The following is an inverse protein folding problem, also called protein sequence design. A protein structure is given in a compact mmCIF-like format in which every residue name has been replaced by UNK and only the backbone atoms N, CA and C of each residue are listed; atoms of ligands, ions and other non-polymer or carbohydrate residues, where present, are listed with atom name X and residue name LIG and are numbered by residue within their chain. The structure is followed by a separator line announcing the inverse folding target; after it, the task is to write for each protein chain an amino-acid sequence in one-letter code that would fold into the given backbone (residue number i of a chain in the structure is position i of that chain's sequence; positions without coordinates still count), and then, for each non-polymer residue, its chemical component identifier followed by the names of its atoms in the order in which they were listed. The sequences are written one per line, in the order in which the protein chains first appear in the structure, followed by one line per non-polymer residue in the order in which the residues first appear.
data_IF_296335394659
#
_entry.id   IF_296335394659
#
_cell.length_a   1.000
_cell.length_b   1.000
_cell.length_c   1.000
_cell.angle_alpha   90.00
_cell.angle_beta   90.00
_cell.angle_gamma   90.00
#
_symmetry.space_group_name_H-M   'P 1'
#
loop_
_entity.id
_entity.type
_entity.pdbx_description
1 polymer ?
#
# COMPACT_ATOMS: atom_id res chain seq x y z
N UNK A 1 21.51 -15.06 33.48
CA UNK A 1 22.76 -14.07 32.37
C UNK A 1 23.51 -14.69 31.68
N UNK A 2 24.66 -15.43 32.69
CA UNK A 2 25.93 -15.71 32.10
C UNK A 2 25.71 -16.91 31.18
N UNK A 3 24.82 -18.11 31.55
CA UNK A 3 24.49 -18.75 30.52
C UNK A 3 23.73 -18.64 29.38
N UNK A 4 22.66 -17.70 29.17
CA UNK A 4 22.77 -16.99 27.73
C UNK A 4 23.77 -16.34 27.17
N UNK A 5 24.50 -15.59 27.46
CA UNK A 5 25.69 -15.04 26.73
C UNK A 5 26.47 -16.36 26.10
N UNK A 6 26.55 -17.66 26.74
CA UNK A 6 27.73 -18.72 26.59
C UNK A 6 26.91 -19.26 25.16
N UNK A 7 25.41 -19.01 25.54
CA UNK A 7 24.44 -19.66 24.32
C UNK A 7 24.60 -19.26 23.43
N UNK A 8 24.63 -17.74 23.24
CA UNK A 8 24.83 -16.94 22.19
C UNK A 8 25.82 -17.00 21.46
N UNK A 9 27.13 -17.10 22.22
CA UNK A 9 28.18 -17.38 21.87
C UNK A 9 28.85 -18.46 21.00
N UNK A 10 27.83 -20.28 21.09
CA UNK A 10 28.06 -21.13 20.55
C UNK A 10 26.87 -20.84 19.56
N UNK A 11 26.00 -20.00 19.51
CA UNK A 11 25.01 -20.15 17.95
C UNK A 11 25.81 -19.58 17.58
N UNK A 12 26.48 -18.58 17.73
CA UNK A 12 27.28 -17.54 16.89
C UNK A 12 28.42 -18.53 16.15
N UNK A 13 29.19 -19.19 16.83
CA UNK A 13 29.77 -19.89 16.43
C UNK A 13 29.63 -20.62 15.56
N UNK A 14 27.96 -21.50 16.07
CA UNK A 14 27.87 -22.59 15.30
C UNK A 14 26.71 -22.60 13.79
N UNK A 15 26.67 -21.08 13.37
CA UNK A 15 25.64 -20.10 12.92
C UNK A 15 26.61 -19.92 11.40
N UNK A 16 27.51 -20.45 11.36
CA UNK A 16 28.76 -20.07 9.83
C UNK A 16 28.64 -21.59 9.43
N UNK A 17 28.43 -22.33 10.19
CA UNK A 17 28.23 -24.31 10.09
C UNK A 17 26.93 -24.78 9.56
N UNK A 18 26.18 -24.27 9.92
CA UNK A 18 24.22 -24.26 9.89
C UNK A 18 23.97 -23.76 8.78
N UNK A 19 24.16 -22.32 9.05
CA UNK A 19 23.52 -21.28 8.00
C UNK A 19 24.23 -20.82 6.29
N UNK A 20 25.89 -20.86 5.95
CA UNK A 20 26.84 -20.29 5.35
C UNK A 20 26.10 -20.50 4.31
N UNK A 21 25.31 -21.68 4.12
CA UNK A 21 25.07 -22.17 2.67
C UNK A 21 23.96 -20.52 2.36
N UNK A 22 23.86 -19.80 3.31
CA UNK A 22 22.76 -18.51 2.73
C UNK A 22 23.84 -17.18 2.20
N UNK A 23 24.78 -17.55 2.31
CA UNK A 23 26.15 -16.65 2.04
C UNK A 23 26.44 -16.56 0.54
N UNK A 24 25.82 -18.11 0.12
CA UNK A 24 26.13 -18.50 -1.30
C UNK A 24 25.75 -17.40 -2.32
N UNK A 25 25.96 -16.93 -3.05
CA UNK A 25 25.30 -15.93 -4.00
C UNK A 25 24.08 -16.86 -5.31
N UNK A 26 23.12 -16.34 -5.11
CA UNK A 26 22.50 -17.14 -6.29
C UNK A 26 22.69 -17.66 -7.64
N UNK A 27 23.55 -16.77 -7.99
CA UNK A 27 24.01 -17.38 -9.70
C UNK A 27 24.50 -18.78 -9.32
N UNK A 28 25.37 -18.87 -8.11
CA UNK A 28 26.23 -20.47 -8.21
C UNK A 28 25.35 -21.46 -7.73
N UNK A 29 23.72 -21.03 -7.50
CA UNK A 29 23.25 -22.02 -6.91
C UNK A 29 22.46 -22.48 -8.12
N UNK A 30 22.52 -21.24 -9.02
CA UNK A 30 21.34 -21.72 -10.74
C UNK A 30 22.56 -22.46 -11.30
N UNK A 31 23.64 -22.30 -11.41
CA UNK A 31 24.39 -23.37 -12.26
C UNK A 31 24.09 -24.64 -12.01
N UNK A 32 24.36 -25.38 -11.00
CA UNK A 32 23.80 -26.84 -10.98
C UNK A 32 22.57 -27.67 -11.24
N UNK A 33 21.82 -26.43 -11.93
CA UNK A 33 20.60 -26.50 -12.07
C UNK A 33 20.49 -26.61 -13.31
N UNK A 34 21.43 -26.20 -14.33
CA UNK A 34 21.43 -25.89 -15.78
C UNK A 34 22.17 -27.11 -16.42
N UNK A 35 21.46 -28.27 -16.16
CA UNK A 35 21.40 -28.96 -17.21
C UNK A 35 20.69 -28.61 -18.40
N UNK A 36 21.62 -28.50 -19.08
CA UNK A 36 21.96 -28.04 -20.40
C UNK A 36 20.38 -28.45 -21.26
N UNK A 37 19.81 -27.21 -21.27
CA UNK A 37 18.05 -27.88 -22.04
C UNK A 37 18.70 -28.59 -23.72
N UNK A 38 18.61 -30.08 -23.26
CA UNK A 38 18.94 -30.81 -24.80
C UNK A 38 17.60 -31.65 -24.97
N UNK A 39 16.67 -30.73 -24.88
CA UNK A 39 15.45 -30.67 -25.23
C UNK A 39 15.29 -30.26 -26.37
N UNK A 40 15.20 -31.72 -27.39
CA UNK A 40 14.84 -31.26 -29.08
C UNK A 40 13.49 -30.30 -28.86
N UNK A 41 14.19 -29.27 -29.72
CA UNK A 41 13.14 -28.09 -30.43
C UNK A 41 12.39 -29.11 -31.35
N UNK A 42 11.15 -29.12 -30.37
CA UNK A 42 9.67 -29.74 -31.44
C UNK A 42 9.43 -28.72 -32.14
N UNK A 43 9.23 -28.92 -33.44
CA UNK A 43 8.45 -27.99 -34.17
C UNK A 43 7.20 -28.20 -33.65
N UNK A 44 5.90 -27.18 -33.39
CA UNK A 44 4.74 -27.20 -32.41
C UNK A 44 4.29 -27.60 -34.06
N UNK A 45 3.29 -28.69 -34.49
CA UNK A 45 2.48 -28.90 -35.28
C UNK A 45 1.69 -28.35 -35.99
N UNK A 46 1.14 -27.73 -37.54
CA UNK A 46 0.51 -26.29 -37.46
C UNK A 46 -0.92 -26.29 -36.94
N UNK A 47 -1.64 -28.30 -36.82
CA UNK A 47 -3.03 -27.94 -36.45
C UNK A 47 -3.00 -28.02 -34.74
N UNK A 48 -1.95 -27.39 -34.55
CA UNK A 48 -1.77 -27.52 -32.68
C UNK A 48 -1.40 -26.28 -32.62
N UNK A 49 -0.91 -25.05 -33.40
CA UNK A 49 -0.77 -23.79 -33.79
C UNK A 49 -2.04 -22.94 -33.19
N UNK A 50 -2.12 -22.44 -32.71
CA UNK A 50 -3.38 -21.70 -31.66
C UNK A 50 -3.19 -20.11 -32.72
N UNK A 51 -4.40 -20.38 -33.42
CA UNK A 51 -4.57 -18.73 -34.51
C UNK A 51 -4.65 -17.93 -33.82
N UNK A 52 -3.66 -16.91 -34.15
CA UNK A 52 -3.51 -15.47 -33.32
C UNK A 52 -4.76 -15.15 -32.78
N UNK A 53 -5.78 -14.78 -31.97
CA UNK A 53 -7.12 -14.41 -32.03
C UNK A 53 -6.70 -12.68 -32.70
N UNK A 54 -8.27 -12.47 -33.20
CA UNK A 54 -8.18 -11.17 -34.20
C UNK A 54 -7.57 -10.25 -33.13
N UNK A 55 -6.76 -9.57 -33.12
CA UNK A 55 -6.08 -8.05 -32.62
C UNK A 55 -7.29 -7.56 -31.64
N UNK A 56 -7.80 -7.68 -30.51
CA UNK A 56 -8.11 -7.29 -29.41
C UNK A 56 -8.73 -5.49 -29.61
N UNK A 57 -7.75 -5.06 -29.96
CA UNK A 57 -7.46 -3.73 -30.86
C UNK A 57 -8.94 -3.11 -31.59
N UNK A 58 -9.35 -4.35 -31.94
CA UNK A 58 -11.00 -3.96 -32.89
C UNK A 58 -11.62 -3.59 -32.05
N UNK A 59 -11.85 -4.06 -31.46
CA UNK A 59 -13.16 -4.28 -30.21
C UNK A 59 -12.79 -3.40 -28.97
N UNK A 60 -11.66 -3.46 -28.50
CA UNK A 60 -11.11 -2.48 -27.59
C UNK A 60 -10.94 -1.57 -27.38
N UNK A 61 -11.65 -0.34 -27.70
CA UNK A 61 -11.36 1.25 -27.30
C UNK A 61 -10.93 2.06 -26.37
N UNK A 62 -9.89 1.60 -25.86
CA UNK A 62 -9.07 2.62 -24.86
C UNK A 62 -9.71 3.90 -24.84
N UNK A 63 -10.83 4.30 -24.35
CA UNK A 63 -10.62 5.73 -24.08
C UNK A 63 -9.93 6.21 -22.72
N UNK A 64 -9.47 7.52 -22.86
CA UNK A 64 -8.81 7.81 -21.24
C UNK A 64 -9.96 8.08 -20.34
N UNK A 65 -9.56 8.00 -19.34
CA UNK A 65 -10.39 7.95 -18.60
C UNK A 65 -10.92 9.48 -17.75
N UNK A 66 -11.96 9.30 -16.79
CA UNK A 66 -12.85 10.60 -16.96
C UNK A 66 -12.29 11.66 -15.48
N UNK A 67 -12.29 13.10 -16.13
CA UNK A 67 -11.43 13.63 -14.93
C UNK A 67 -12.23 13.71 -13.45
N UNK A 68 -10.95 13.64 -12.75
CA UNK A 68 -11.28 13.27 -11.26
C UNK A 68 -12.42 14.70 -10.85
N UNK A 69 -13.33 14.69 -10.46
CA UNK A 69 -14.66 15.12 -10.35
C UNK A 69 -14.20 15.82 -8.81
N UNK A 70 -14.86 17.17 -9.29
CA UNK A 70 -14.27 18.17 -8.32
C UNK A 70 -14.74 18.35 -7.02
N UNK A 71 -15.41 17.39 -6.55
CA UNK A 71 -16.83 17.34 -5.55
C UNK A 71 -16.54 15.73 -5.32
N UNK A 72 -15.65 14.96 -4.68
CA UNK A 72 -16.16 13.73 -4.26
C UNK A 72 -16.11 13.78 -2.92
N UNK A 73 -16.89 12.81 -2.27
CA UNK A 73 -17.60 13.04 -0.80
C UNK A 73 -16.27 13.17 0.43
N UNK A 74 -14.97 12.69 0.22
CA UNK A 74 -13.83 13.08 0.71
C UNK A 74 -13.41 14.24 0.95
N UNK A 75 -13.90 15.47 -0.04
CA UNK A 75 -13.15 16.25 0.20
C UNK A 75 -14.48 17.34 0.87
N UNK A 76 -15.46 17.35 1.22
CA UNK A 76 -16.56 17.38 1.89
C UNK A 76 -16.47 17.04 3.32
N UNK A 77 -16.53 17.69 4.30
CA UNK A 77 -16.16 17.61 5.66
C UNK A 77 -15.77 18.91 6.51
N UNK A 78 -15.92 18.45 7.74
CA UNK A 78 -15.67 19.11 8.95
C UNK A 78 -13.89 19.94 8.92
N UNK A 79 -13.19 18.79 8.41
CA UNK A 79 -11.96 19.26 8.16
C UNK A 79 -11.29 19.46 6.73
N UNK A 80 -12.37 20.03 5.81
CA UNK A 80 -12.38 19.79 4.19
C UNK A 80 -11.21 20.70 4.45
N UNK A 81 -10.31 20.59 3.35
CA UNK A 81 -9.17 21.84 3.07
C UNK A 81 -9.18 22.60 1.77
N UNK A 82 -10.72 22.95 1.82
CA UNK A 82 -10.99 23.60 0.70
C UNK A 82 -12.79 24.39 1.90
N UNK A 83 -12.23 25.81 1.93
CA UNK A 83 -13.10 26.00 2.63
C UNK A 83 -14.33 26.46 2.44
N UNK A 84 -15.12 26.20 1.36
CA UNK A 84 -16.19 26.39 0.60
C UNK A 84 -17.15 24.73 0.83
N UNK A 85 -16.11 23.75 1.15
CA UNK A 85 -16.89 23.15 1.45
C UNK A 85 -16.78 21.92 3.19
N UNK A 86 -15.90 23.08 3.78
CA UNK A 86 -15.88 22.88 5.10
C UNK A 86 -17.38 22.73 5.91
N UNK A 87 -17.65 22.15 6.68
CA UNK A 87 -18.65 22.00 7.16
C UNK A 87 -18.95 22.55 8.63
N UNK A 88 -17.72 22.61 9.04
CA UNK A 88 -17.41 23.41 10.78
C UNK A 88 -17.86 24.84 10.75
N UNK A 89 -18.38 25.37 11.02
CA UNK A 89 -18.92 26.94 11.64
C UNK A 89 -18.45 27.16 13.15
N UNK A 90 -17.29 28.15 13.14
CA UNK A 90 -17.72 29.00 14.27
C UNK A 90 -16.18 28.15 15.68
N UNK A 91 -15.51 28.00 14.32
CA UNK A 91 -13.76 27.58 14.79
C UNK A 91 -13.06 28.26 15.79
N UNK A 92 -12.93 29.73 15.81
CA UNK A 92 -13.15 30.85 16.51
C UNK A 92 -13.06 30.45 17.98
N UNK A 93 -12.48 29.64 18.57
CA UNK A 93 -12.49 29.34 20.37
C UNK A 93 -12.17 30.88 21.00
N UNK A 94 -13.31 31.42 20.73
CA UNK A 94 -13.63 32.43 21.54
C UNK A 94 -13.63 32.43 22.86
N UNK A 95 -12.69 32.74 24.10
CA UNK A 95 -12.07 32.79 25.29
C UNK A 95 -13.10 32.02 26.31
N UNK A 96 -13.27 30.76 26.89
CA UNK A 96 -13.63 30.52 28.00
C UNK A 96 -14.37 31.16 28.85
N UNK A 97 -14.94 32.59 28.88
CA UNK A 97 -15.26 33.23 29.39
C UNK A 97 -16.84 33.89 29.67
N UNK A 98 -17.49 32.87 29.14
CA UNK A 98 -18.77 33.23 28.74
C UNK A 98 -19.75 34.03 27.76
N UNK A 99 -18.99 34.25 27.01
CA UNK A 99 -19.14 35.64 25.94
C UNK A 99 -20.08 34.82 24.98
N UNK A 100 -19.74 34.19 24.70
CA UNK A 100 -20.54 33.39 23.43
C UNK A 100 -22.12 33.00 24.26
N UNK A 101 -22.12 32.81 25.64
CA UNK A 101 -23.23 32.48 25.89
C UNK A 101 -24.26 34.14 26.07
N UNK A 102 -24.04 35.31 25.58
CA UNK A 102 -24.67 36.50 25.89
C UNK A 102 -24.78 36.26 24.56
N UNK A 103 -24.05 36.21 23.20
CA UNK A 103 -24.49 36.56 21.32
C UNK A 103 -25.67 35.05 21.51
N UNK A 104 -25.99 34.41 22.27
CA UNK A 104 -26.63 33.67 21.96
C UNK A 104 -28.35 34.01 22.76
N UNK A 105 -28.12 35.07 23.24
CA UNK A 105 -29.50 35.29 23.62
C UNK A 105 -30.38 34.59 24.57
N UNK A 106 -29.66 33.46 25.16
CA UNK A 106 -30.44 32.56 26.12
C UNK A 106 -31.10 33.22 27.57
N UNK A 107 -31.44 32.51 27.80
CA UNK A 107 -32.74 32.88 29.11
C UNK A 107 -31.65 32.52 30.41
N UNK A 108 -31.62 33.26 30.77
CA UNK A 108 -30.81 32.95 31.83
C UNK A 108 -31.46 31.63 33.34
N UNK A 109 -30.70 30.68 33.12
CA UNK A 109 -30.94 29.48 33.82
C UNK A 109 -31.29 30.17 35.70
N UNK A 110 -31.81 29.54 36.45
CA UNK A 110 -32.42 29.71 37.73
C UNK A 110 -30.41 29.40 38.23
N UNK A 111 -29.66 29.80 39.05
CA UNK A 111 -28.44 29.31 39.80
C UNK A 111 -29.23 28.85 41.01
N UNK A 112 -28.91 27.37 41.66
CA UNK A 112 -29.12 27.03 42.63
C UNK A 112 -27.95 27.73 44.18
#
# INVERSE_FOLDING_TARGET
RKKYIETELEAAKKWSHKWGFLKTPLDELIHDKKEENTSPKIELPEHLQVRPVTPVEKYIKVLPSPPVPKTTQQFIGWRSAVPELQLEHGFQIQSCKGTFFKDLKWPCEPSD
#
